data_IF_439511540080
#
_entry.id   IF_439511540080
#
_cell.length_a   1.000
_cell.length_b   1.000
_cell.length_c   1.000
_cell.angle_alpha   90.00
_cell.angle_beta   90.00
_cell.angle_gamma   90.00
#
_symmetry.space_group_name_H-M   'P 1'
#
loop_
_entity.id
_entity.type
_entity.pdbx_description
1 polymer ?
#
# COMPACT_ATOMS: atom_id res chain seq x y z
N UNK A 1 29.05 20.47 67.23
CA UNK A 1 30.32 21.43 66.55
C UNK A 1 29.33 21.18 64.98
N UNK A 2 28.83 22.12 64.21
CA UNK A 2 27.78 22.53 63.36
C UNK A 2 28.58 22.43 61.90
N UNK A 3 27.98 21.68 60.96
CA UNK A 3 28.73 21.83 59.95
C UNK A 3 27.70 22.64 58.95
N UNK A 4 28.11 23.80 58.47
CA UNK A 4 27.31 24.98 57.46
C UNK A 4 27.26 24.67 56.00
N UNK A 5 26.33 23.86 55.52
CA UNK A 5 25.96 23.57 54.36
C UNK A 5 26.48 24.75 53.32
N UNK A 6 27.09 25.22 52.54
CA UNK A 6 28.07 25.90 51.60
C UNK A 6 26.94 25.34 50.07
N UNK A 7 26.11 26.76 50.21
CA UNK A 7 25.27 26.61 48.38
C UNK A 7 26.54 27.49 47.75
N UNK A 8 26.96 27.11 46.80
CA UNK A 8 27.31 27.69 45.19
C UNK A 8 26.54 27.29 44.02
N UNK A 9 26.26 28.46 43.32
CA UNK A 9 25.34 28.40 42.41
C UNK A 9 26.06 27.76 40.95
N UNK A 10 25.08 27.18 40.63
CA UNK A 10 25.00 26.44 38.50
C UNK A 10 26.19 27.80 38.08
N UNK A 11 26.88 27.35 37.54
CA UNK A 11 27.95 27.78 36.68
C UNK A 11 27.63 27.25 34.93
N UNK A 12 26.78 28.17 34.31
CA UNK A 12 26.40 28.03 32.65
C UNK A 12 27.91 27.13 32.55
N UNK A 13 28.29 26.34 31.70
CA UNK A 13 28.24 25.89 30.61
C UNK A 13 27.66 26.43 29.29
N UNK A 14 27.69 26.93 28.36
CA UNK A 14 27.44 27.51 27.13
C UNK A 14 28.88 26.64 26.48
N UNK A 15 28.27 25.88 25.24
CA UNK A 15 28.96 25.06 24.55
C UNK A 15 27.93 25.50 23.67
N UNK A 16 28.35 26.37 22.69
CA UNK A 16 28.30 26.67 21.64
C UNK A 16 29.27 26.09 20.57
N UNK A 17 29.13 25.14 20.31
CA UNK A 17 30.52 25.04 18.56
C UNK A 17 29.03 25.13 17.15
N UNK A 18 29.40 26.10 16.58
CA UNK A 18 28.98 26.56 15.67
C UNK A 18 29.49 25.01 14.61
N UNK A 19 28.23 24.52 13.88
CA UNK A 19 28.36 23.00 12.91
C UNK A 19 27.16 22.58 12.82
N UNK A 20 25.75 23.59 12.56
CA UNK A 20 24.75 23.45 12.87
C UNK A 20 24.57 22.79 11.04
N UNK A 21 24.27 21.37 11.06
CA UNK A 21 23.94 20.71 10.22
C UNK A 21 22.53 20.17 10.73
N UNK A 22 21.88 20.62 11.93
CA UNK A 22 20.37 19.71 11.77
C UNK A 22 19.45 20.05 10.68
N UNK A 23 19.92 18.30 10.13
CA UNK A 23 18.96 18.32 9.28
C UNK A 23 18.08 18.22 9.71
N UNK A 24 16.97 18.82 9.73
CA UNK A 24 15.57 18.51 10.11
C UNK A 24 15.27 17.66 9.18
N UNK A 25 15.26 16.17 9.35
CA UNK A 25 14.11 15.42 8.13
C UNK A 25 12.95 15.71 8.98
N UNK A 26 12.68 16.76 8.28
CA UNK A 26 10.65 17.05 7.92
C UNK A 26 10.23 15.52 7.73
N UNK A 27 10.29 14.75 8.38
CA UNK A 27 9.18 13.74 7.88
C UNK A 27 8.22 14.14 6.89
N UNK A 28 8.11 14.27 5.57
CA UNK A 28 7.44 14.63 4.80
C UNK A 28 5.87 14.23 5.45
N UNK A 29 5.12 15.40 6.24
CA UNK A 29 4.23 14.83 6.60
C UNK A 29 3.03 13.70 7.14
N UNK A 30 3.52 13.23 8.03
CA UNK A 30 2.89 12.27 8.97
C UNK A 30 1.64 11.55 7.96
N UNK A 31 1.83 10.93 6.70
CA UNK A 31 1.11 10.28 6.21
C UNK A 31 -0.07 9.79 7.05
N UNK A 32 -1.18 10.41 7.29
CA UNK A 32 -2.54 10.20 7.98
C UNK A 32 -3.13 8.53 7.63
N UNK A 33 -2.53 7.49 7.95
CA UNK A 33 -3.38 6.56 7.58
C UNK A 33 -4.50 6.15 8.10
N UNK A 34 -5.50 5.98 7.21
CA UNK A 34 -7.22 5.63 7.67
C UNK A 34 -6.82 4.61 7.40
N UNK A 35 -8.54 4.09 8.02
CA UNK A 35 -8.27 2.38 8.40
C UNK A 35 -9.58 2.08 7.37
N UNK A 36 -9.50 1.22 7.08
CA UNK A 36 -10.98 0.39 6.65
C UNK A 36 -10.95 -0.94 7.21
N UNK A 37 -12.25 -1.25 7.81
CA UNK A 37 -12.77 -2.26 8.55
C UNK A 37 -14.19 -3.12 7.79
N UNK A 38 -13.79 -4.10 7.53
CA UNK A 38 -15.22 -5.12 6.65
C UNK A 38 -15.27 -6.13 7.76
N UNK A 39 -16.60 -5.72 8.59
CA UNK A 39 -17.12 -6.27 9.75
C UNK A 39 -17.92 -7.70 9.27
N UNK A 40 -17.94 -8.17 7.99
CA UNK A 40 -18.65 -9.22 7.18
C UNK A 40 -17.68 -10.40 7.31
N UNK A 41 -16.41 -9.78 6.38
CA UNK A 41 -15.53 -10.79 6.52
C UNK A 41 -13.97 -10.89 7.51
N UNK A 42 -14.27 -10.15 8.64
CA UNK A 42 -13.55 -9.74 10.09
C UNK A 42 -12.37 -9.52 9.32
N UNK A 43 -12.47 -8.22 8.28
CA UNK A 43 -10.92 -8.40 8.14
C UNK A 43 -10.53 -6.55 8.44
N UNK A 44 -9.76 -5.85 8.56
CA UNK A 44 -9.19 -4.32 8.27
C UNK A 44 -7.63 -4.26 7.93
N UNK A 45 -7.43 -3.12 7.18
CA UNK A 45 -6.34 -2.61 6.47
C UNK A 45 -6.34 -1.32 6.55
N UNK A 46 -4.63 -0.74 6.90
CA UNK A 46 -4.77 0.58 6.33
C UNK A 46 -4.47 1.13 5.40
N UNK A 47 -4.86 2.56 4.83
CA UNK A 47 -4.36 3.20 3.59
C UNK A 47 -4.28 4.66 3.42
N UNK A 48 -3.76 5.09 2.92
CA UNK A 48 -3.31 6.78 2.72
C UNK A 48 -4.44 7.55 2.88
N UNK A 49 -4.77 8.53 3.50
CA UNK A 49 -5.85 9.54 3.66
C UNK A 49 -6.03 10.36 2.54
N UNK A 50 -5.30 10.58 1.97
CA UNK A 50 -5.79 11.37 0.62
C UNK A 50 -6.47 10.48 -0.42
N UNK A 51 -6.80 8.71 -0.21
CA UNK A 51 -6.96 7.96 -1.17
C UNK A 51 -8.67 7.94 -0.66
N UNK A 52 -9.48 8.20 -1.40
CA UNK A 52 -11.07 7.94 -1.71
C UNK A 52 -11.46 7.19 -1.99
N UNK A 53 -12.16 6.15 -1.02
CA UNK A 53 -12.85 4.97 -0.74
C UNK A 53 -14.36 5.18 -2.12
N UNK A 54 -14.60 4.24 -2.67
CA UNK A 54 -15.77 4.04 -3.44
C UNK A 54 -15.89 2.35 -3.14
N UNK A 55 -17.36 2.86 -2.06
CA UNK A 55 -17.95 1.05 -1.88
C UNK A 55 -18.69 0.44 -3.30
N UNK A 56 -18.35 0.17 -3.92
CA UNK A 56 -18.80 -0.47 -5.45
C UNK A 56 -20.24 -1.60 -5.13
N UNK A 57 -19.75 -3.02 -4.23
CA UNK A 57 -20.30 -3.91 -3.46
C UNK A 57 -19.68 -3.98 -2.24
N UNK A 58 -20.61 -5.18 -1.40
CA UNK A 58 -20.70 -5.13 -0.16
C UNK A 58 -19.79 -5.97 0.02
N UNK A 59 -18.59 -6.73 -0.39
CA UNK A 59 -17.04 -7.45 -0.69
C UNK A 59 -16.42 -6.97 -1.79
N UNK A 60 -16.57 -6.06 -1.50
CA UNK A 60 -15.03 -5.39 -2.76
C UNK A 60 -14.96 -3.96 -2.19
N UNK A 61 -13.83 -3.50 -1.76
CA UNK A 61 -13.20 -2.02 -1.19
C UNK A 61 -12.32 -1.50 -2.41
N UNK A 62 -13.00 -0.56 -3.12
CA UNK A 62 -12.21 0.43 -4.07
C UNK A 62 -12.03 1.54 -3.60
N UNK A 63 -10.41 2.29 -3.64
CA UNK A 63 -9.80 2.87 -3.02
C UNK A 63 -9.00 3.80 -4.20
N UNK A 64 -9.22 4.95 -4.67
CA UNK A 64 -8.61 5.40 -5.79
C UNK A 64 -7.75 7.13 -5.10
N UNK A 65 -6.66 7.33 -5.62
CA UNK A 65 -5.92 8.20 -5.89
C UNK A 65 -5.74 9.05 -7.12
N UNK A 66 -5.22 10.10 -7.21
CA UNK A 66 -4.62 10.94 -8.62
C UNK A 66 -4.09 9.36 -9.03
N UNK A 67 -3.20 8.74 -8.52
CA UNK A 67 -2.08 7.75 -9.44
C UNK A 67 -2.44 6.67 -9.38
N UNK A 68 -3.20 6.25 -8.12
CA UNK A 68 -3.49 4.63 -8.15
C UNK A 68 -5.12 3.99 -8.17
N UNK A 69 -5.61 3.63 -8.58
CA UNK A 69 -6.77 2.49 -8.17
C UNK A 69 -6.34 1.50 -7.50
N UNK A 70 -6.96 1.21 -6.01
CA UNK A 70 -6.14 0.19 -5.91
C UNK A 70 -7.34 -0.52 -4.93
N UNK A 71 -8.01 -2.34 -5.62
CA UNK A 71 -9.18 -3.00 -5.00
C UNK A 71 -8.55 -3.83 -3.99
N UNK A 72 -9.45 -3.54 -2.33
CA UNK A 72 -9.58 -5.73 -2.10
C UNK A 72 -10.76 -6.09 -2.34
N UNK A 73 -10.86 -7.28 -2.93
CA UNK A 73 -11.97 -7.60 -3.48
C UNK A 73 -12.08 -9.11 -2.38
N UNK A 74 -13.17 -9.49 -2.08
CA UNK A 74 -13.35 -10.93 -1.45
C UNK A 74 -14.20 -11.87 -1.88
N UNK A 75 -14.40 -12.92 -2.67
CA UNK A 75 -15.05 -13.81 -2.75
C UNK A 75 -15.28 -15.01 -2.22
N UNK A 76 -16.36 -16.06 -2.16
CA UNK A 76 -16.42 -17.39 -2.01
C UNK A 76 -16.21 -18.73 -3.93
N UNK A 77 -16.26 -17.37 -4.69
CA UNK A 77 -16.43 -17.89 -5.84
C UNK A 77 -15.09 -18.14 -6.49
N UNK A 78 -14.36 -19.60 -6.39
CA UNK A 78 -13.41 -19.91 -7.26
C UNK A 78 -12.61 -19.86 -8.05
N UNK A 79 -12.62 -18.34 -8.32
CA UNK A 79 -12.04 -17.64 -9.39
C UNK A 79 -11.00 -16.61 -10.01
N UNK A 80 -9.73 -16.82 -10.24
CA UNK A 80 -9.10 -16.16 -10.56
C UNK A 80 -9.58 -14.96 -11.54
N UNK A 81 -9.57 -13.29 -11.05
CA UNK A 81 -9.86 -12.58 -11.96
C UNK A 81 -9.12 -12.43 -13.31
N UNK A 82 -8.96 -12.85 -14.26
CA UNK A 82 -8.13 -12.67 -15.07
C UNK A 82 -8.22 -11.22 -15.78
N UNK A 83 -7.80 -10.06 -15.58
CA UNK A 83 -7.43 -8.80 -15.94
C UNK A 83 -7.12 -9.03 -17.72
N UNK A 84 -7.97 -9.19 -18.47
CA UNK A 84 -8.02 -9.27 -20.13
C UNK A 84 -6.76 -7.62 -20.30
N UNK A 85 -6.27 -7.59 -21.31
CA UNK A 85 -5.54 -7.01 -21.92
C UNK A 85 -3.94 -7.05 -21.23
N UNK A 86 -3.54 -7.77 -20.05
CA UNK A 86 -2.23 -7.24 -18.78
C UNK A 86 -1.53 -8.88 -19.53
N UNK A 87 -0.14 -9.02 -19.78
CA UNK A 87 0.75 -10.03 -19.47
C UNK A 87 1.20 -9.69 -18.22
N UNK A 88 1.52 -10.91 -17.58
CA UNK A 88 2.27 -11.80 -16.77
C UNK A 88 3.61 -11.26 -16.84
N UNK A 89 4.39 -10.64 -16.00
CA UNK A 89 5.59 -10.01 -16.21
C UNK A 89 6.28 -11.05 -15.17
N UNK A 90 6.32 -11.05 -14.08
CA UNK A 90 6.82 -11.83 -13.11
C UNK A 90 5.49 -11.93 -11.96
N UNK A 91 6.24 -13.25 -11.08
CA UNK A 91 5.09 -13.79 -9.86
C UNK A 91 6.33 -13.85 -8.82
N UNK A 92 5.92 -13.73 -7.48
CA UNK A 92 6.76 -14.06 -6.00
C UNK A 92 5.83 -14.50 -5.36
N UNK A 93 6.36 -15.45 -4.50
CA UNK A 93 5.48 -15.67 -2.85
C UNK A 93 5.54 -15.28 -1.90
N UNK A 94 4.57 -14.42 -1.65
CA UNK A 94 4.96 -13.63 -0.25
C UNK A 94 3.75 -13.98 0.81
N UNK A 95 3.87 -13.40 1.95
CA UNK A 95 2.81 -13.83 2.92
C UNK A 95 1.88 -12.69 3.42
N UNK A 96 0.54 -12.97 3.40
CA UNK A 96 -0.50 -11.96 3.70
C UNK A 96 -1.26 -11.97 5.23
N UNK A 97 -1.17 -11.91 5.97
CA UNK A 97 -1.95 -12.06 7.26
C UNK A 97 -1.55 -13.23 7.90
N UNK A 98 -0.30 -14.10 7.95
CA UNK A 98 -0.05 -15.27 8.02
C UNK A 98 -0.23 -16.28 7.03
N UNK A 99 -1.02 -16.29 5.92
CA UNK A 99 -1.05 -17.12 4.56
C UNK A 99 -0.01 -16.74 3.48
N UNK A 100 0.30 -18.06 2.87
CA UNK A 100 0.65 -17.94 1.72
C UNK A 100 -0.10 -17.01 0.71
N UNK A 101 0.68 -16.60 -0.01
CA UNK A 101 -0.23 -15.82 -1.00
C UNK A 101 0.92 -15.50 -2.11
N UNK A 102 0.35 -15.48 -3.73
CA UNK A 102 1.11 -15.59 -4.72
C UNK A 102 1.29 -13.58 -5.02
N UNK A 103 2.15 -12.64 -5.57
CA UNK A 103 2.00 -11.13 -5.81
C UNK A 103 2.68 -11.89 -7.12
N UNK A 104 1.74 -11.31 -8.13
CA UNK A 104 2.01 -10.82 -9.36
C UNK A 104 2.07 -9.66 -10.30
N UNK A 105 3.33 -9.86 -10.99
CA UNK A 105 3.18 -8.46 -11.31
C UNK A 105 3.04 -8.33 -12.99
N UNK A 106 1.98 -7.19 -13.08
CA UNK A 106 1.82 -7.50 -14.91
C UNK A 106 2.15 -5.60 -15.69
N UNK A 107 1.97 -6.49 -16.64
CA UNK A 107 2.27 -4.53 -17.33
C UNK A 107 1.02 -4.51 -18.37
N UNK A 108 0.33 -3.75 -18.97
CA UNK A 108 -0.46 -3.60 -20.28
C UNK A 108 0.16 -4.78 -21.37
N UNK A 109 -0.45 -4.99 -22.35
CA UNK A 109 0.43 -5.63 -23.71
C UNK A 109 -1.23 -5.67 -24.59
N UNK A 110 -1.04 -5.76 -25.95
CA UNK A 110 -1.72 -6.67 -26.29
C UNK A 110 -2.21 -8.04 -26.27
N UNK A 111 -3.27 -7.99 -25.72
CA UNK A 111 -4.32 -9.66 -25.73
C UNK A 111 -3.23 -10.41 -26.54
N UNK A 112 -2.91 -11.75 -26.47
CA UNK A 112 -2.23 -12.69 -27.12
C UNK A 112 -3.36 -13.08 -28.56
N UNK A 113 -4.36 -12.94 -28.62
CA UNK A 113 -5.32 -13.50 -29.34
C UNK A 113 -6.61 -12.40 -29.67
N UNK A 114 -7.52 -12.61 -30.69
CA UNK A 114 -8.64 -12.16 -31.26
C UNK A 114 -9.78 -11.67 -30.61
N UNK A 115 -9.41 -11.48 -29.08
CA UNK A 115 -10.62 -10.97 -28.05
C UNK A 115 -10.96 -9.46 -28.35
N UNK A 116 -11.66 -8.90 -28.88
CA UNK A 116 -12.45 -7.87 -28.94
C UNK A 116 -12.32 -6.95 -27.22
N UNK A 117 -10.87 -7.17 -27.04
CA UNK A 117 -10.90 -6.24 -25.66
C UNK A 117 -9.51 -5.29 -26.06
N UNK A 118 -9.91 -4.06 -25.61
CA UNK A 118 -9.12 -2.83 -25.33
C UNK A 118 -7.82 -3.22 -25.25
N UNK A 119 -6.91 -2.52 -26.32
CA UNK A 119 -5.74 -2.95 -25.91
C UNK A 119 -4.98 -1.65 -24.57
N UNK A 120 -4.65 -2.69 -23.42
CA UNK A 120 -4.12 -2.22 -22.29
C UNK A 120 -3.18 -0.99 -22.87
N UNK A 121 -2.59 -0.14 -22.60
CA UNK A 121 -1.10 0.80 -22.98
C UNK A 121 -0.15 -0.32 -22.11
N UNK A 122 0.76 -0.49 -22.69
CA UNK A 122 2.17 -0.97 -22.62
C UNK A 122 2.55 -0.42 -21.02
N UNK A 123 2.75 0.96 -20.64
CA UNK A 123 3.15 1.32 -19.20
C UNK A 123 2.22 1.25 -18.68
N UNK A 124 0.49 1.00 -18.70
CA UNK A 124 0.18 0.68 -17.23
C UNK A 124 0.77 -0.53 -16.47
N UNK A 125 0.74 -0.34 -15.45
CA UNK A 125 1.49 -1.24 -14.42
C UNK A 125 0.32 -1.39 -13.31
N UNK A 126 -0.04 -2.96 -13.09
CA UNK A 126 -0.86 -3.92 -11.99
C UNK A 126 0.55 -4.94 -11.21
N UNK A 127 -0.11 -4.27 -10.04
CA UNK A 127 0.72 -5.71 -9.09
C UNK A 127 -1.05 -6.10 -8.35
N UNK A 128 -0.73 -7.96 -8.48
CA UNK A 128 -2.20 -7.81 -8.18
C UNK A 128 -1.58 -9.12 -6.60
N UNK A 129 -2.11 -9.62 -5.86
CA UNK A 129 -1.91 -10.14 -4.76
C UNK A 129 -3.18 -11.45 -4.29
N UNK A 130 -3.17 -12.67 -4.37
CA UNK A 130 -4.22 -13.58 -4.44
C UNK A 130 -3.33 -14.68 -3.09
N UNK A 131 -4.38 -14.69 -2.33
CA UNK A 131 -4.62 -15.34 -0.91
C UNK A 131 -6.08 -15.77 -0.58
N UNK A 132 -5.51 -17.46 0.03
CA UNK A 132 -7.15 -17.74 1.10
C UNK A 132 -7.11 -17.70 2.49
N UNK A 133 -7.78 -17.40 3.06
CA UNK A 133 -8.34 -17.13 4.51
C UNK A 133 -9.25 -17.79 4.77
N UNK A 134 -9.62 -18.83 5.62
CA UNK A 134 -10.72 -19.14 6.80
C UNK A 134 -11.75 -19.98 5.37
N UNK A 135 -11.28 -20.76 4.15
CA UNK A 135 -11.98 -20.79 3.04
C UNK A 135 -12.17 -19.95 2.02
N UNK A 136 -11.95 -18.62 1.97
CA UNK A 136 -12.59 -17.25 1.46
C UNK A 136 -11.09 -16.77 0.57
N UNK A 137 -11.54 -16.83 -0.90
CA UNK A 137 -10.18 -15.80 -1.50
C UNK A 137 -10.55 -14.52 -1.51
N UNK A 138 -9.03 -13.89 -1.04
CA UNK A 138 -8.79 -12.66 -1.15
C UNK A 138 -7.76 -12.16 -2.44
N UNK A 139 -8.38 -10.87 -3.75
CA UNK A 139 -7.36 -10.16 -4.29
C UNK A 139 -7.28 -9.30 -3.89
N UNK A 140 -6.07 -9.02 -3.92
CA UNK A 140 -5.77 -7.05 -3.82
C UNK A 140 -4.98 -6.97 -4.92
N UNK A 141 -6.07 -5.31 -5.55
CA UNK A 141 -4.92 -5.14 -6.56
C UNK A 141 -4.65 -3.81 -6.31
N UNK A 142 -3.83 -3.73 -7.06
CA UNK A 142 -2.86 -2.23 -7.42
C UNK A 142 -2.91 -1.82 -8.71
N UNK A 143 -3.29 -0.52 -9.33
CA UNK A 143 -3.06 -0.31 -11.03
C UNK A 143 -2.96 1.40 -10.89
N UNK A 144 -2.43 1.77 -12.07
CA UNK A 144 -2.32 3.45 -12.42
C UNK A 144 -3.84 3.64 -13.10
N UNK A 145 -3.99 5.18 -12.76
CA UNK A 145 -5.29 5.73 -13.35
C UNK A 145 -5.77 6.14 -14.36
N UNK A 146 -4.51 6.05 -15.33
CA UNK A 146 -4.62 6.93 -16.42
C UNK A 146 -3.25 6.39 -17.66
N UNK A 147 -3.88 6.56 -18.94
CA UNK A 147 -3.20 6.08 -20.23
C UNK A 147 -2.08 7.30 -20.46
N UNK A 148 -2.22 7.93 -20.08
CA UNK A 148 -1.66 9.53 -20.15
C UNK A 148 -0.87 10.51 -18.92
N UNK A 149 -1.17 9.98 -17.68
CA UNK A 149 -0.62 10.29 -16.45
C UNK A 149 1.06 9.70 -16.81
N UNK A 150 2.23 10.53 -16.90
CA UNK A 150 3.29 10.38 -16.91
C UNK A 150 3.56 9.15 -15.26
N UNK A 151 4.45 8.03 -16.18
CA UNK A 151 4.49 6.51 -15.50
C UNK A 151 4.38 7.03 -13.84
N UNK A 152 3.30 6.51 -13.15
CA UNK A 152 3.33 6.45 -11.75
C UNK A 152 4.90 5.96 -11.55
N UNK A 153 5.84 6.33 -10.91
CA UNK A 153 7.13 5.78 -10.38
C UNK A 153 6.41 4.19 -10.13
N UNK A 154 7.00 2.84 -10.67
CA UNK A 154 6.76 1.56 -10.43
C UNK A 154 7.31 1.45 -9.02
N UNK A 155 8.46 1.98 -8.40
CA UNK A 155 9.06 1.79 -7.16
C UNK A 155 8.06 2.29 -5.92
N UNK A 156 7.76 3.66 -6.14
CA UNK A 156 6.27 4.22 -4.83
C UNK A 156 4.77 2.92 -5.61
N UNK A 157 4.97 2.89 -6.44
CA UNK A 157 3.82 1.81 -6.34
C UNK A 157 3.67 0.81 -5.59
N UNK A 158 4.66 -0.07 -5.84
CA UNK A 158 5.10 -1.33 -5.33
C UNK A 158 5.53 -0.33 -3.74
N UNK A 159 5.76 0.00 -3.47
CA UNK A 159 6.34 0.45 -1.80
C UNK A 159 4.54 0.74 -0.73
N UNK A 160 4.18 1.85 -1.94
CA UNK A 160 2.66 2.10 -0.79
C UNK A 160 2.10 0.56 -1.19
N UNK A 161 1.91 -0.33 -1.94
CA UNK A 161 1.40 -1.82 -2.19
C UNK A 161 1.66 -2.56 -0.81
N UNK A 162 3.19 -2.80 -0.79
CA UNK A 162 3.73 -3.39 0.36
C UNK A 162 3.49 -3.15 1.88
N UNK A 163 3.19 -2.13 2.17
CA UNK A 163 3.07 -1.17 3.25
C UNK A 163 1.44 -1.60 3.74
N UNK A 164 0.68 -1.20 2.28
CA UNK A 164 -1.03 -1.92 3.08
C UNK A 164 -0.79 -3.03 3.33
N UNK A 165 0.06 -4.03 2.74
CA UNK A 165 -0.10 -5.45 2.77
C UNK A 165 -0.35 -6.01 4.14
N UNK A 166 1.50 -5.56 4.74
CA UNK A 166 1.27 -5.10 6.24
C UNK A 166 0.68 -5.21 7.32
N UNK A 167 -0.36 -4.30 6.93
CA UNK A 167 -1.60 -3.60 7.82
C UNK A 167 -2.69 -4.22 7.60
N UNK A 168 -2.66 -5.37 6.58
CA UNK A 168 -4.36 -6.23 6.76
C UNK A 168 -3.96 -7.43 8.14
N UNK A 169 -5.02 -7.41 8.46
CA UNK A 169 -5.62 -7.61 9.96
C UNK A 169 -6.46 -8.99 9.82
N UNK A 170 -6.83 -10.16 9.88
CA UNK A 170 -8.55 -10.67 10.71
C UNK A 170 -8.44 -10.86 12.20
N UNK A 171 -9.77 -10.78 12.26
CA UNK A 171 -10.03 -10.49 13.65
C UNK A 171 -10.45 -12.61 13.85
#
# INVERSE_FOLDING_TARGET
MSIKKLIIPIAVIAIIVAGISIFIFQEPNDKVWKTFKNTKYGFSFKYPSDWKIQIKKKDEAALYSDKFNFQFITTTEHGSMIFSGYKIDSKEEIKVAGEKAIKFFSSGGNPPDDSYTTPCPPDNKMIKVDFTKNNITHQIIISNVNEYAVVSDPVYMEEIFNLILKTIKFE
#
